data_IF_591080182669
#
_entry.id   IF_591080182669
#
_cell.length_a   1.000
_cell.length_b   1.000
_cell.length_c   1.000
_cell.angle_alpha   90.00
_cell.angle_beta   90.00
_cell.angle_gamma   90.00
#
_symmetry.space_group_name_H-M   'P 1'
#
loop_
_entity.id
_entity.type
_entity.pdbx_description
1 polymer ?
#
# COMPACT_ATOMS: atom_id res chain seq x y z
N UNK A 1 13.95 -2.72 10.86
CA UNK A 1 13.39 -1.51 10.62
C UNK A 1 12.31 -2.16 9.90
N UNK A 2 10.84 -1.65 10.36
CA UNK A 2 9.68 -2.20 9.19
C UNK A 2 9.50 -1.22 8.22
N UNK A 3 10.27 -1.33 6.89
CA UNK A 3 9.91 -0.74 5.74
C UNK A 3 8.78 -0.42 6.11
N UNK A 4 8.29 0.72 5.67
CA UNK A 4 6.20 1.20 5.56
C UNK A 4 5.91 1.78 4.14
N UNK A 5 5.33 1.47 3.30
CA UNK A 5 4.78 1.99 1.67
C UNK A 5 3.56 2.92 2.06
N UNK A 6 3.43 3.16 0.99
CA UNK A 6 2.18 3.94 1.03
C UNK A 6 1.53 3.64 -0.45
N UNK A 7 0.26 3.32 -0.41
CA UNK A 7 -0.06 2.93 -1.87
C UNK A 7 -1.58 3.79 -2.13
N UNK A 8 -1.36 4.57 -3.20
CA UNK A 8 -2.56 5.45 -3.79
C UNK A 8 -3.38 4.48 -4.73
N UNK A 9 -4.56 4.58 -4.04
CA UNK A 9 -5.74 3.76 -5.05
C UNK A 9 -7.03 4.27 -5.32
N UNK A 10 -7.41 3.76 -6.97
CA UNK A 10 -8.93 4.22 -6.69
C UNK A 10 -9.88 4.13 -6.14
N UNK A 11 -10.49 4.78 -5.65
CA UNK A 11 -11.95 4.70 -4.90
C UNK A 11 -13.45 4.64 -5.80
N UNK A 12 -12.85 3.70 -6.94
CA UNK A 12 -13.58 2.90 -7.64
C UNK A 12 -14.35 1.72 -7.33
N UNK A 13 -15.21 1.04 -6.61
CA UNK A 13 -15.61 -0.49 -6.95
C UNK A 13 -14.95 -1.23 -6.60
N UNK A 14 -15.12 -2.95 -6.92
CA UNK A 14 -15.12 -3.68 -6.00
C UNK A 14 -12.76 -3.82 -7.01
N UNK A 15 -12.27 -3.29 -7.23
CA UNK A 15 -11.29 -3.61 -8.84
C UNK A 15 -10.29 -2.82 -8.18
N UNK A 16 -10.32 -1.52 -7.08
CA UNK A 16 -9.35 -0.95 -6.73
C UNK A 16 -8.00 -0.45 -7.05
N UNK A 17 -7.99 -0.10 -8.29
CA UNK A 17 -6.82 -0.12 -9.11
C UNK A 17 -5.39 0.57 -8.42
N UNK A 18 -4.08 0.23 -8.28
CA UNK A 18 -3.08 1.21 -7.52
C UNK A 18 -2.60 1.91 -8.72
N UNK A 19 -2.52 2.83 -7.99
CA UNK A 19 -2.21 4.06 -9.26
C UNK A 19 -0.77 4.30 -8.49
N UNK A 20 -0.04 4.34 -7.22
CA UNK A 20 1.01 4.42 -7.38
C UNK A 20 1.41 4.49 -5.87
N UNK A 21 2.86 3.25 -5.16
CA UNK A 21 3.46 3.11 -4.55
C UNK A 21 4.86 3.97 -3.74
N UNK A 22 4.81 4.41 -2.98
CA UNK A 22 5.62 5.59 -2.11
C UNK A 22 6.48 5.31 -0.70
N UNK A 23 7.52 5.73 -0.99
CA UNK A 23 8.05 5.59 0.75
C UNK A 23 7.55 6.16 1.47
N UNK A 24 6.96 7.82 1.37
CA UNK A 24 6.47 8.39 2.62
C UNK A 24 5.61 8.92 2.34
N UNK A 25 4.44 9.10 3.74
CA UNK A 25 3.25 9.86 3.17
C UNK A 25 2.92 11.17 2.32
N UNK A 26 4.23 11.79 2.52
CA UNK A 26 4.08 13.40 1.97
C UNK A 26 4.32 12.79 0.50
N UNK A 27 4.65 12.17 -0.18
CA UNK A 27 4.81 11.72 -1.62
C UNK A 27 3.01 11.13 -1.91
N UNK A 28 2.91 10.12 -1.17
CA UNK A 28 1.52 9.58 -1.52
C UNK A 28 0.29 10.41 -1.56
N UNK A 29 0.41 11.62 -0.54
CA UNK A 29 -0.52 12.71 -0.74
C UNK A 29 -0.07 13.64 -1.62
N UNK A 30 0.96 13.94 -2.13
CA UNK A 30 1.06 14.87 -2.89
C UNK A 30 0.84 14.32 -4.15
N UNK A 31 0.71 13.20 -4.67
CA UNK A 31 0.44 12.47 -5.67
C UNK A 31 -1.55 12.35 -5.78
N UNK A 32 -2.00 11.95 -4.48
CA UNK A 32 -3.44 11.35 -4.32
C UNK A 32 -3.79 13.02 -4.76
N UNK A 33 -3.45 14.03 -4.13
CA UNK A 33 -4.31 15.86 -4.40
C UNK A 33 -4.01 16.00 -6.24
N UNK A 34 -2.69 15.71 -6.65
CA UNK A 34 -3.02 15.56 -8.49
C UNK A 34 -3.70 14.90 -9.17
N UNK A 35 -3.93 13.56 -8.90
CA UNK A 35 -5.02 12.85 -9.61
C UNK A 35 -5.95 12.39 -8.84
N UNK A 36 -6.52 12.87 -7.72
CA UNK A 36 -7.47 12.73 -6.59
C UNK A 36 -8.93 13.70 -7.93
N UNK A 37 -9.02 15.03 -8.30
CA UNK A 37 -9.98 15.42 -9.71
C UNK A 37 -9.56 14.34 -10.91
N UNK A 38 -8.90 13.79 -11.15
CA UNK A 38 -9.20 12.77 -12.38
C UNK A 38 -10.72 11.64 -12.03
N UNK A 39 -10.34 11.35 -10.70
CA UNK A 39 -11.34 9.95 -10.77
C UNK A 39 -12.66 11.15 -9.77
N UNK A 40 -13.91 10.43 -10.73
CA UNK A 40 -15.42 10.43 -10.05
C UNK A 40 -15.74 10.46 -8.41
N UNK A 41 -15.07 9.41 -7.95
CA UNK A 41 -14.47 8.95 -6.37
C UNK A 41 -13.97 9.27 -5.88
N UNK A 42 -12.59 9.85 -6.77
CA UNK A 42 -11.51 10.50 -6.05
C UNK A 42 -10.68 8.96 -5.81
N UNK A 43 -9.29 9.33 -4.95
CA UNK A 43 -8.56 8.46 -4.81
C UNK A 43 -8.22 8.15 -2.89
N UNK A 44 -8.16 6.73 -2.46
CA UNK A 44 -7.62 7.07 -1.63
C UNK A 44 -6.17 6.20 -1.29
N UNK A 45 -5.87 6.68 0.09
CA UNK A 45 -4.12 6.12 0.39
C UNK A 45 -4.36 5.78 1.33
N UNK A 46 -3.20 5.10 1.79
CA UNK A 46 -3.49 4.15 3.12
C UNK A 46 -1.58 2.95 2.68
N UNK A 47 -0.96 3.45 4.86
CA UNK A 47 0.13 2.90 4.93
C UNK A 47 -0.09 0.98 4.83
N UNK A 48 1.11 0.61 4.70
CA UNK A 48 1.25 -1.02 4.97
C UNK A 48 2.56 -1.10 4.87
N UNK A 49 2.91 -1.56 6.29
CA UNK A 49 4.23 -2.15 7.18
C UNK A 49 4.92 -3.28 5.85
N UNK A 50 5.83 -3.20 5.13
CA UNK A 50 6.47 -3.90 4.20
C UNK A 50 6.98 -5.51 5.33
N UNK A 51 7.35 -6.69 4.58
CA UNK A 51 7.24 -8.03 5.00
C UNK A 51 6.01 -8.84 5.06
N UNK A 52 5.00 -8.41 5.02
CA UNK A 52 3.47 -9.08 4.92
C UNK A 52 3.32 -9.65 3.86
N UNK A 53 3.44 -10.96 3.60
CA UNK A 53 3.54 -11.69 2.20
C UNK A 53 1.69 -12.23 2.47
N UNK A 54 1.05 -12.31 1.78
CA UNK A 54 -0.49 -13.17 1.71
C UNK A 54 0.01 -13.90 0.51
N UNK A 55 0.41 -15.34 0.97
CA UNK A 55 1.03 -16.41 0.25
C UNK A 55 0.03 -17.45 -0.01
N UNK A 56 -0.91 -17.97 1.08
CA UNK A 56 -2.45 -18.80 0.41
C UNK A 56 -3.72 -18.04 0.93
N UNK A 57 -4.65 -17.96 0.33
CA UNK A 57 -6.17 -18.20 0.60
C UNK A 57 -6.37 -19.52 2.20
N UNK A 58 -7.32 -19.33 2.30
CA UNK A 58 -7.27 -19.13 4.11
C UNK A 58 -6.81 -20.06 4.88
N UNK A 59 -5.62 -20.75 4.87
CA UNK A 59 -4.79 -21.43 5.71
C UNK A 59 -3.25 -20.73 6.20
N UNK A 60 -4.01 -20.04 7.26
CA UNK A 60 -3.16 -19.65 8.51
C UNK A 60 -1.64 -19.09 8.30
N UNK A 61 -1.57 -17.83 8.56
CA UNK A 61 -0.21 -17.49 8.54
C UNK A 61 0.46 -16.66 9.68
N UNK A 62 1.45 -17.71 10.00
CA UNK A 62 2.05 -17.78 11.16
C UNK A 62 2.93 -15.91 10.79
N UNK A 63 2.71 -14.91 11.47
CA UNK A 63 3.11 -14.07 11.88
C UNK A 63 4.89 -13.90 11.90
N UNK A 64 5.54 -14.11 10.53
CA UNK A 64 6.97 -13.98 11.12
C UNK A 64 7.70 -13.12 10.18
N UNK A 65 7.98 -12.08 11.31
CA UNK A 65 8.94 -10.91 10.73
C UNK A 65 10.61 -11.44 10.24
N UNK A 66 10.19 -10.45 8.62
CA UNK A 66 11.55 -10.71 7.97
C UNK A 66 12.89 -10.42 8.19
N UNK A 67 13.81 -11.74 8.98
CA UNK A 67 14.85 -11.36 9.99
C UNK A 67 15.76 -11.71 8.39
N UNK A 68 15.80 -11.04 7.70
CA UNK A 68 16.52 -10.87 6.19
C UNK A 68 17.63 -10.03 7.06
N UNK A 69 18.51 -10.06 7.95
CA UNK A 69 19.59 -9.03 7.93
C UNK A 69 21.03 -10.02 8.92
N UNK A 70 21.85 -10.21 7.89
CA UNK A 70 23.53 -10.71 8.23
C UNK A 70 23.56 -11.19 9.29
N UNK A 71 24.35 -12.74 9.07
CA UNK A 71 25.64 -13.02 9.33
C UNK A 71 26.71 -13.65 8.40
#
# INVERSE_FOLDING_TARGET
MTSEVWIVQHDETAHNTVLGVFATQDEAQSFAEEVGGRFANGVIFSSYQVGYRYDEGPGYVALVPDTTGTA
#
